data_IF_233295129485
#
_entry.id   IF_233295129485
#
_cell.length_a   1.000
_cell.length_b   1.000
_cell.length_c   1.000
_cell.angle_alpha   90.00
_cell.angle_beta   90.00
_cell.angle_gamma   90.00
#
_symmetry.space_group_name_H-M   'P 1'
#
loop_
_entity.id
_entity.type
_entity.pdbx_description
1 polymer ?
#
# COMPACT_ATOMS: atom_id res chain seq x y z
N UNK A 1 -5.26 -0.06 -6.85
CA UNK A 1 -5.04 -1.26 -7.49
C UNK A 1 -4.11 -1.47 -7.39
N UNK A 2 -3.24 -3.14 -7.16
CA UNK A 2 -2.32 -3.41 -6.84
C UNK A 2 -2.06 -3.55 -8.66
N UNK A 3 -1.09 -4.22 -9.29
CA UNK A 3 -0.25 -4.94 -10.45
C UNK A 3 -1.37 -5.70 -11.04
N UNK A 4 -2.11 -5.90 -12.20
CA UNK A 4 -3.06 -6.29 -12.65
C UNK A 4 -2.74 -8.13 -11.99
N UNK A 5 -1.36 -8.26 -12.32
CA UNK A 5 -1.12 -9.47 -12.13
C UNK A 5 -0.52 -10.13 -10.81
N UNK A 6 -1.13 -9.00 -9.62
CA UNK A 6 -0.68 -8.95 -7.90
C UNK A 6 -1.91 -9.06 -7.00
N UNK A 7 -2.66 -10.01 -7.06
CA UNK A 7 -3.45 -9.80 -5.58
C UNK A 7 -2.87 -9.49 -4.47
N UNK A 8 -3.64 -8.65 -4.10
CA UNK A 8 -3.47 -9.10 -2.25
C UNK A 8 -4.23 -9.68 -1.42
N UNK A 9 -3.25 -11.09 -0.86
CA UNK A 9 -3.65 -11.54 0.11
C UNK A 9 -4.02 -10.95 1.61
N UNK A 10 -4.98 -11.19 2.49
CA UNK A 10 -5.35 -11.14 3.68
C UNK A 10 -3.84 -10.67 4.07
N UNK A 11 -2.61 -11.21 4.38
CA UNK A 11 -1.68 -11.31 4.70
C UNK A 11 -1.19 -9.77 4.42
N UNK A 12 -1.26 -9.36 3.30
CA UNK A 12 -0.69 -8.23 3.03
C UNK A 12 -1.46 -6.64 3.37
N UNK A 13 -2.94 -6.94 3.78
CA UNK A 13 -3.54 -6.27 4.23
C UNK A 13 -2.73 -4.90 5.33
N UNK A 14 -2.81 -3.37 4.88
CA UNK A 14 -1.89 -3.23 6.28
C UNK A 14 -0.48 -2.71 5.57
N UNK A 15 0.07 -4.10 5.13
CA UNK A 15 1.52 -3.79 4.92
C UNK A 15 2.02 -3.22 3.24
N UNK A 16 0.95 -3.37 2.74
CA UNK A 16 0.97 -2.77 1.35
C UNK A 16 -0.36 -1.65 1.22
N UNK A 17 -0.18 -0.43 0.73
CA UNK A 17 -1.51 0.75 0.91
C UNK A 17 -2.07 0.06 -0.20
N UNK A 18 -3.40 0.62 0.42
CA UNK A 18 -4.04 -0.78 -0.75
C UNK A 18 -5.05 0.80 -1.87
N UNK A 19 -4.32 1.81 -1.38
CA UNK A 19 -5.20 3.04 -2.42
C UNK A 19 -3.66 4.18 -2.22
N UNK A 20 -3.47 4.93 -3.34
CA UNK A 20 -2.86 5.68 -3.47
C UNK A 20 -2.49 7.13 -2.71
N UNK A 21 -3.96 7.58 -2.05
CA UNK A 21 -3.52 8.28 -0.37
C UNK A 21 -2.85 7.77 0.30
N UNK A 22 -2.99 5.96 0.68
CA UNK A 22 -2.12 5.42 1.43
C UNK A 22 -0.82 5.04 1.17
N UNK A 23 -0.34 5.28 0.40
CA UNK A 23 0.95 5.31 -0.27
C UNK A 23 1.72 6.55 0.03
N UNK A 24 0.87 8.13 -0.29
CA UNK A 24 1.51 9.16 0.01
C UNK A 24 1.58 9.32 1.60
N UNK A 25 0.55 9.03 2.55
CA UNK A 25 0.79 9.38 3.83
C UNK A 25 1.83 8.19 4.22
N UNK A 26 1.92 6.86 4.18
CA UNK A 26 2.88 5.93 4.31
C UNK A 26 4.68 6.83 3.66
N UNK A 27 4.55 7.14 2.73
CA UNK A 27 6.54 8.21 2.30
C UNK A 27 6.54 9.19 2.78
N UNK A 28 5.31 10.30 3.12
CA UNK A 28 5.56 11.06 4.04
C UNK A 28 6.13 10.89 5.67
N UNK A 29 5.47 9.36 6.18
CA UNK A 29 5.69 9.35 7.48
C UNK A 29 7.09 8.73 7.45
N UNK A 30 7.73 8.01 6.46
CA UNK A 30 9.10 7.02 6.41
C UNK A 30 10.07 8.63 5.89
N UNK A 31 9.78 9.85 5.61
CA UNK A 31 10.34 10.77 5.07
C UNK A 31 10.95 11.10 6.42
N UNK A 32 10.31 10.96 7.71
CA UNK A 32 11.08 11.84 8.87
C UNK A 32 11.45 10.47 9.43
#
# INVERSE_FOLDING_TARGET
MAKPHRSHKKANHGKRPANAKARRAKRRKVRT
#
